data_IF_283647917682
#
_entry.id   IF_283647917682
#
_cell.length_a   1.000
_cell.length_b   1.000
_cell.length_c   1.000
_cell.angle_alpha   90.00
_cell.angle_beta   90.00
_cell.angle_gamma   90.00
#
_symmetry.space_group_name_H-M   'P 1'
#
loop_
_entity.id
_entity.type
_entity.pdbx_description
1 polymer ?
#
# COMPACT_ATOMS: atom_id res chain seq x y z
N UNK A 1 -1.67 -21.17 23.32
CA UNK A 1 -1.61 -20.17 22.66
C UNK A 1 -2.27 -18.47 22.84
N UNK A 2 -1.23 -17.98 22.98
CA UNK A 2 -1.43 -16.20 23.39
C UNK A 2 -2.00 -15.74 22.04
N UNK A 3 -3.51 -15.42 22.21
CA UNK A 3 -3.92 -14.74 21.27
C UNK A 3 -4.23 -12.93 20.75
N UNK A 4 -3.61 -12.58 19.88
CA UNK A 4 -3.98 -11.45 19.36
C UNK A 4 -5.15 -10.54 19.08
N UNK A 5 -5.76 -9.77 19.97
CA UNK A 5 -6.79 -8.99 19.69
C UNK A 5 -6.42 -7.47 19.63
N UNK A 6 -7.44 -7.01 18.64
CA UNK A 6 -7.95 -5.70 18.35
C UNK A 6 -8.79 -4.65 19.16
N UNK A 7 -8.60 -3.81 19.89
CA UNK A 7 -10.15 -3.01 20.31
C UNK A 7 -10.05 -2.02 19.78
N UNK A 8 -11.71 -1.92 18.87
CA UNK A 8 -11.24 -0.03 18.04
C UNK A 8 -12.71 0.41 18.68
N UNK A 9 -13.08 1.52 18.26
CA UNK A 9 -13.86 2.33 18.28
C UNK A 9 -14.81 1.86 17.33
N UNK A 10 -16.36 1.34 17.82
CA UNK A 10 -17.64 1.26 17.34
C UNK A 10 -18.36 2.81 16.03
N UNK A 11 -17.66 2.99 15.41
CA UNK A 11 -18.69 3.84 15.02
C UNK A 11 -19.57 3.30 13.32
N UNK A 12 -20.98 3.70 13.54
CA UNK A 12 -21.97 3.38 12.46
C UNK A 12 -21.58 4.35 11.04
N UNK A 13 -21.36 3.48 10.39
CA UNK A 13 -20.44 3.60 8.90
C UNK A 13 -21.37 3.48 7.93
N UNK A 14 -21.48 4.20 6.85
CA UNK A 14 -22.28 4.18 5.32
C UNK A 14 -21.17 3.85 4.38
N UNK A 15 -21.30 2.81 3.24
CA UNK A 15 -20.44 2.78 2.37
C UNK A 15 -20.26 4.18 1.67
N UNK A 16 -19.49 4.31 0.63
CA UNK A 16 -19.03 6.45 0.48
C UNK A 16 -19.98 5.96 -1.24
N UNK A 17 -19.72 4.98 -1.45
CA UNK A 17 -21.19 4.12 -3.07
C UNK A 17 -22.37 5.18 -2.23
N UNK A 18 -22.63 4.89 -1.57
CA UNK A 18 -24.22 5.76 -0.88
C UNK A 18 -24.40 6.78 -0.72
N UNK A 19 -22.77 7.85 -0.62
CA UNK A 19 -22.74 9.40 -0.19
C UNK A 19 -23.08 9.78 -1.47
N UNK A 20 -23.25 11.44 -0.63
CA UNK A 20 -23.73 12.70 -1.42
C UNK A 20 -21.96 13.03 -1.68
N UNK A 21 -22.18 14.39 -2.82
CA UNK A 21 -20.95 14.81 -3.59
C UNK A 21 -20.25 15.71 -2.29
N UNK A 22 -21.03 15.91 -1.40
CA UNK A 22 -20.28 16.82 -0.40
C UNK A 22 -19.50 15.64 0.93
N UNK A 23 -19.86 14.70 1.04
CA UNK A 23 -19.12 14.01 1.29
C UNK A 23 -17.97 12.59 1.02
N UNK A 24 -18.11 12.76 -0.86
CA UNK A 24 -17.25 12.53 -1.31
C UNK A 24 -16.04 13.65 -1.44
N UNK A 25 -16.91 14.83 -1.86
CA UNK A 25 -15.68 16.09 -1.61
C UNK A 25 -14.73 15.72 -0.17
N UNK A 26 -15.47 15.88 0.95
CA UNK A 26 -14.55 15.73 2.06
C UNK A 26 -13.56 14.70 2.57
N UNK A 27 -14.30 13.49 2.27
CA UNK A 27 -13.19 11.72 1.70
C UNK A 27 -11.89 12.47 0.74
N UNK A 28 -12.25 13.42 -0.38
CA UNK A 28 -11.31 13.47 -1.19
C UNK A 28 -10.13 14.28 -0.55
N UNK A 29 -10.33 15.47 0.49
CA UNK A 29 -9.91 16.43 1.00
C UNK A 29 -9.14 15.52 2.30
N UNK A 30 -10.13 15.15 2.79
CA UNK A 30 -9.38 13.67 4.45
C UNK A 30 -8.02 12.73 3.37
N UNK A 31 -7.93 12.46 2.29
CA UNK A 31 -7.14 11.89 1.58
C UNK A 31 -5.72 12.86 1.36
N UNK A 32 -5.97 13.94 0.88
CA UNK A 32 -5.24 14.99 0.73
C UNK A 32 -4.78 15.16 2.06
N UNK A 33 -4.97 15.35 3.09
CA UNK A 33 -4.63 15.54 4.35
C UNK A 33 -3.91 14.35 4.77
N UNK A 34 -4.18 13.38 4.77
CA UNK A 34 -2.98 12.22 4.79
C UNK A 34 -1.77 12.28 3.77
N UNK A 35 -1.58 12.58 2.67
CA UNK A 35 -0.85 12.17 2.03
C UNK A 35 0.37 13.32 2.26
N UNK A 36 -0.51 14.82 2.52
CA UNK A 36 0.42 15.88 3.37
C UNK A 36 0.71 16.09 4.59
N UNK A 37 0.57 14.85 5.45
CA UNK A 37 0.71 14.68 6.31
C UNK A 37 2.27 14.23 6.86
N UNK A 38 3.62 15.30 7.47
CA UNK A 38 5.00 14.95 7.47
C UNK A 38 5.09 14.03 8.05
N UNK A 39 6.91 13.33 7.48
CA UNK A 39 7.10 11.79 8.08
C UNK A 39 7.54 12.53 9.92
N UNK A 40 6.98 11.85 10.78
CA UNK A 40 6.89 11.96 12.10
C UNK A 40 8.60 11.46 12.40
N UNK A 41 9.43 12.51 13.26
CA UNK A 41 10.62 12.54 13.45
C UNK A 41 11.25 11.08 14.18
N UNK A 42 12.21 10.53 13.70
CA UNK A 42 12.66 9.30 14.67
C UNK A 42 11.95 7.97 13.99
N UNK A 43 11.11 8.19 13.23
CA UNK A 43 10.80 7.15 12.78
C UNK A 43 11.73 6.31 11.06
N UNK A 44 11.89 7.37 10.47
CA UNK A 44 13.05 7.24 9.33
C UNK A 44 14.52 7.15 10.26
N UNK A 45 15.44 5.97 9.38
CA UNK A 45 17.05 6.24 9.60
C UNK A 45 17.54 7.91 9.63
N UNK A 46 18.01 8.54 10.80
CA UNK A 46 18.34 9.57 10.86
C UNK A 46 18.85 10.23 9.73
N UNK A 47 20.04 8.93 9.39
CA UNK A 47 20.91 9.12 8.32
C UNK A 47 20.73 9.20 7.13
N UNK A 48 19.10 8.64 6.22
CA UNK A 48 18.32 8.52 5.13
C UNK A 48 17.87 9.45 4.55
N UNK A 49 17.18 10.54 5.40
CA UNK A 49 16.09 11.98 5.14
C UNK A 49 15.07 11.30 4.72
N UNK A 50 13.87 11.92 3.64
CA UNK A 50 12.64 11.80 3.85
C UNK A 50 13.07 10.10 2.98
N UNK A 51 11.97 9.20 3.51
CA UNK A 51 12.37 8.12 2.67
C UNK A 51 11.01 7.09 2.39
N UNK A 52 10.95 6.20 1.84
CA UNK A 52 10.13 4.89 1.63
C UNK A 52 10.01 4.07 2.24
N UNK A 53 8.89 3.66 2.96
CA UNK A 53 8.80 2.30 3.89
C UNK A 53 7.73 3.03 5.21
N UNK A 54 8.20 2.10 5.98
CA UNK A 54 7.38 2.39 7.49
C UNK A 54 7.79 1.70 8.63
N UNK A 55 7.88 1.99 9.69
CA UNK A 55 8.56 1.63 10.55
C UNK A 55 8.22 0.26 11.15
N UNK A 56 6.94 -0.33 10.85
CA UNK A 56 6.80 -1.94 10.63
C UNK A 56 6.24 -2.71 9.62
N UNK A 57 6.34 -3.88 9.38
CA UNK A 57 5.26 -4.38 8.48
C UNK A 57 4.12 -4.19 8.30
N UNK A 58 3.34 -4.70 7.20
CA UNK A 58 1.72 -4.02 7.44
C UNK A 58 1.61 -5.70 6.83
N UNK A 59 0.23 -5.66 6.52
CA UNK A 59 -0.46 -6.37 5.62
C UNK A 59 -1.77 -5.80 5.02
N UNK A 60 -1.77 -6.72 3.73
CA UNK A 60 -2.93 -6.40 2.50
C UNK A 60 -3.53 -7.33 2.52
N UNK A 61 -5.22 -7.58 3.01
CA UNK A 61 -5.61 -9.05 3.17
C UNK A 61 -4.93 -9.66 4.29
N UNK A 62 -4.79 -11.06 3.34
CA UNK A 62 -3.65 -11.90 4.22
C UNK A 62 -2.49 -11.97 3.70
N UNK A 63 -2.04 -11.11 3.26
CA UNK A 63 -0.71 -11.10 2.61
C UNK A 63 0.36 -10.13 3.24
N UNK A 64 1.54 -10.38 3.59
CA UNK A 64 2.49 -9.76 4.84
C UNK A 64 2.74 -8.68 3.87
N UNK A 65 3.32 -7.30 4.15
CA UNK A 65 3.54 -6.66 3.32
C UNK A 65 5.19 -5.85 3.96
N UNK A 66 6.16 -5.92 3.04
CA UNK A 66 7.73 -5.99 3.66
C UNK A 66 7.73 -4.44 3.46
N UNK A 67 8.14 -3.23 4.83
CA UNK A 67 8.14 -2.18 4.85
C UNK A 67 9.97 -1.67 5.11
N UNK A 68 10.49 -2.09 4.94
CA UNK A 68 12.02 -1.97 5.11
C UNK A 68 12.19 -0.87 4.06
N UNK A 69 13.01 0.28 4.97
CA UNK A 69 12.80 1.97 5.00
C UNK A 69 13.88 1.82 3.21
N UNK A 70 13.71 2.52 2.50
CA UNK A 70 14.30 2.84 0.87
C UNK A 70 14.76 4.07 0.85
N UNK A 71 15.86 4.65 0.45
CA UNK A 71 15.86 6.36 -0.10
C UNK A 71 14.90 6.91 -1.56
N UNK A 72 14.87 5.77 -2.24
CA UNK A 72 14.60 5.82 -3.56
C UNK A 72 13.27 5.05 -3.86
N UNK A 73 12.15 5.42 -4.22
CA UNK A 73 10.95 5.01 -4.48
C UNK A 73 10.97 3.31 -5.54
N UNK A 74 11.64 3.63 -6.10
CA UNK A 74 11.71 2.58 -7.62
C UNK A 74 12.43 1.11 -6.40
N UNK A 75 13.14 1.40 -5.86
CA UNK A 75 14.03 0.52 -4.37
C UNK A 75 13.42 0.10 -4.06
N UNK A 76 12.23 0.93 -3.24
CA UNK A 76 11.21 0.67 -2.20
C UNK A 76 10.02 -0.29 -3.53
N UNK A 77 9.95 0.01 -4.19
CA UNK A 77 8.71 -0.98 -4.75
C UNK A 77 9.24 -1.99 -5.64
N UNK A 78 9.73 -1.92 -6.16
CA UNK A 78 10.73 -3.57 -6.58
C UNK A 78 11.07 -4.09 -5.97
N UNK A 79 11.61 -3.76 -4.45
CA UNK A 79 12.30 -4.89 -3.52
C UNK A 79 11.36 -5.28 -2.61
N UNK A 80 9.90 -4.55 -2.02
CA UNK A 80 9.41 -4.59 -1.04
C UNK A 80 7.39 -4.90 -1.58
N UNK A 81 7.24 -4.93 -2.85
CA UNK A 81 6.47 -4.73 -3.72
C UNK A 81 6.66 -5.91 -4.15
N UNK A 82 7.03 -5.86 -5.86
CA UNK A 82 7.01 -6.56 -6.65
C UNK A 82 7.62 -7.74 -6.44
N UNK A 83 8.83 -7.54 -6.12
CA UNK A 83 9.89 -9.28 -5.75
C UNK A 83 9.13 -9.90 -4.61
N UNK A 84 8.60 -9.55 -3.61
CA UNK A 84 7.82 -10.62 -2.70
C UNK A 84 6.55 -11.60 -3.45
N UNK A 85 5.71 -10.92 -4.20
CA UNK A 85 4.97 -11.14 -4.74
C UNK A 85 5.57 -12.13 -5.70
N UNK A 86 6.16 -11.93 -7.02
CA UNK A 86 6.82 -12.68 -7.49
C UNK A 86 7.32 -13.95 -7.11
N UNK A 87 8.02 -13.81 -6.20
CA UNK A 87 9.00 -14.86 -5.21
C UNK A 87 7.54 -15.89 -4.53
N UNK A 88 6.34 -15.38 -4.12
CA UNK A 88 4.83 -15.72 -3.80
C UNK A 88 4.53 -16.84 -5.06
N UNK A 89 4.52 -16.13 -6.16
CA UNK A 89 3.67 -16.76 -7.49
C UNK A 89 4.71 -17.98 -8.41
N UNK A 90 5.83 -18.05 -7.94
CA UNK A 90 6.95 -18.50 -7.79
C UNK A 90 6.85 -19.89 -7.34
N UNK A 91 7.19 -19.42 -5.89
CA UNK A 91 6.53 -21.01 -5.07
C UNK A 91 6.07 -21.69 -4.79
N UNK A 92 4.57 -20.75 -5.84
CA UNK A 92 2.71 -21.55 -5.57
C UNK A 92 2.95 -22.16 -6.90
N UNK A 93 3.58 -21.69 -8.01
CA UNK A 93 3.89 -22.47 -9.14
C UNK A 93 4.50 -23.42 -9.06
N UNK A 94 5.65 -23.48 -8.62
CA UNK A 94 7.18 -24.70 -8.19
C UNK A 94 6.35 -25.85 -7.88
N UNK A 95 5.29 -25.43 -6.53
CA UNK A 95 4.38 -26.52 -6.11
C UNK A 95 3.41 -27.41 -6.83
N UNK A 96 3.05 -26.81 -7.80
CA UNK A 96 2.18 -27.33 -9.16
C UNK A 96 2.83 -27.99 -10.31
N UNK A 97 3.28 -27.03 -10.85
CA UNK A 97 4.50 -28.15 -11.73
C UNK A 97 5.32 -28.27 -11.91
N UNK A 98 6.65 -28.31 -10.80
CA UNK A 98 7.43 -28.63 -10.25
C UNK A 98 8.54 -27.96 -11.13
N UNK A 99 9.86 -28.02 -10.82
CA UNK A 99 11.04 -27.14 -11.15
C UNK A 99 11.44 -26.97 -12.28
N UNK A 100 11.52 -28.15 -13.24
CA UNK A 100 11.77 -28.26 -14.59
C UNK A 100 10.57 -28.10 -16.04
N UNK A 101 9.21 -27.23 -15.29
CA UNK A 101 8.15 -26.95 -16.03
C UNK A 101 8.67 -25.88 -17.27
N UNK A 102 8.23 -25.44 -18.23
CA UNK A 102 8.22 -24.46 -18.93
C UNK A 102 7.77 -23.21 -18.19
N UNK A 103 6.70 -23.21 -17.62
CA UNK A 103 5.66 -22.18 -17.31
C UNK A 103 6.59 -21.46 -15.60
N UNK A 104 7.65 -22.28 -15.28
CA UNK A 104 8.79 -21.65 -14.03
C UNK A 104 9.74 -20.83 -15.04
N UNK A 105 10.36 -21.48 -15.91
CA UNK A 105 11.22 -21.11 -16.78
C UNK A 105 10.79 -19.28 -17.17
N UNK A 106 9.58 -19.86 -18.09
CA UNK A 106 8.92 -18.16 -18.74
C UNK A 106 8.58 -17.60 -17.40
N UNK A 107 7.98 -17.62 -16.13
CA UNK A 107 7.97 -16.84 -15.15
C UNK A 107 8.87 -16.14 -14.71
N UNK A 108 10.15 -16.82 -14.59
CA UNK A 108 11.10 -16.46 -13.75
C UNK A 108 11.73 -15.48 -14.81
N UNK A 109 11.81 -15.56 -16.01
CA UNK A 109 12.22 -14.93 -16.97
C UNK A 109 11.62 -13.75 -17.23
N UNK A 110 9.73 -13.31 -17.16
CA UNK A 110 9.17 -12.52 -17.11
C UNK A 110 9.17 -11.46 -15.78
N UNK A 111 9.76 -12.12 -14.81
CA UNK A 111 10.10 -11.67 -13.60
C UNK A 111 10.92 -10.74 -13.51
N UNK A 112 12.13 -11.05 -14.07
CA UNK A 112 13.41 -10.47 -14.07
C UNK A 112 13.19 -9.17 -15.34
N UNK A 113 12.50 -9.32 -15.74
CA UNK A 113 11.82 -8.78 -17.20
C UNK A 113 11.41 -7.19 -16.64
N UNK A 114 10.20 -7.78 -16.13
CA UNK A 114 9.12 -6.58 -15.29
C UNK A 114 9.70 -5.87 -13.66
N UNK A 115 11.14 -6.48 -13.15
CA UNK A 115 11.45 -5.97 -12.29
C UNK A 115 12.54 -4.49 -12.92
N UNK A 116 13.31 -4.96 -14.00
CA UNK A 116 14.31 -4.24 -14.49
C UNK A 116 13.34 -3.10 -14.92
N UNK A 117 12.30 -3.47 -16.14
CA UNK A 117 11.20 -2.21 -16.59
C UNK A 117 10.71 -1.33 -16.04
N UNK A 118 10.34 -2.30 -14.44
CA UNK A 118 10.02 -1.18 -13.30
C UNK A 118 10.75 -0.35 -12.51
N UNK A 119 11.95 -1.07 -12.09
CA UNK A 119 13.44 0.09 -11.99
C UNK A 119 13.53 1.36 -12.75
N UNK A 120 13.72 1.27 -14.42
CA UNK A 120 14.11 2.08 -15.26
C UNK A 120 12.95 3.03 -15.49
N UNK A 121 11.63 2.89 -15.37
CA UNK A 121 10.54 3.62 -15.34
C UNK A 121 10.37 4.67 -14.23
N UNK A 122 10.40 4.03 -13.23
CA UNK A 122 10.41 4.09 -11.62
C UNK A 122 11.28 5.36 -11.39
N UNK A 123 12.76 4.98 -11.60
CA UNK A 123 13.89 5.95 -11.38
C UNK A 123 13.98 7.18 -11.03
N UNK A 124 13.41 7.96 -12.31
CA UNK A 124 13.47 9.31 -12.73
C UNK A 124 12.28 10.22 -11.43
N UNK A 125 11.86 9.33 -10.65
CA UNK A 125 10.87 9.91 -9.97
C UNK A 125 11.16 10.16 -8.51
N UNK A 126 11.17 11.80 -8.44
CA UNK A 126 11.88 12.21 -7.14
C UNK A 126 11.20 13.18 -6.28
N UNK A 127 9.84 12.66 -6.46
CA UNK A 127 8.65 13.22 -5.70
C UNK A 127 8.82 12.58 -3.86
N UNK A 128 8.59 13.70 -3.17
CA UNK A 128 8.93 13.54 -1.55
C UNK A 128 7.86 11.81 -1.35
N UNK A 129 8.24 11.34 -0.24
CA UNK A 129 7.20 10.36 0.49
C UNK A 129 6.29 11.17 1.14
N UNK A 130 4.83 10.30 0.59
CA UNK A 130 3.48 11.02 1.31
C UNK A 130 3.18 9.40 2.48
N UNK A 131 2.96 9.77 3.31
CA UNK A 131 1.53 8.56 4.23
C UNK A 131 0.63 8.79 3.52
N UNK A 132 0.56 6.77 2.99
CA UNK A 132 -0.61 6.39 1.92
C UNK A 132 -1.49 5.30 2.89
N UNK A 133 -2.70 5.26 2.91
CA UNK A 133 -3.89 4.72 3.37
C UNK A 133 -2.89 3.01 2.87
N UNK A 134 -2.54 2.84 1.81
CA UNK A 134 -2.00 1.50 1.33
C UNK A 134 -3.09 0.81 1.29
N UNK A 135 -4.28 0.77 1.33
CA UNK A 135 -5.64 0.08 0.63
C UNK A 135 -6.81 0.61 0.48
N UNK A 136 -6.56 1.80 -0.30
CA UNK A 136 -7.62 2.62 -0.66
C UNK A 136 -8.45 2.50 -1.75
N UNK A 137 -9.68 1.15 -1.37
CA UNK A 137 -9.93 0.82 -2.17
C UNK A 137 -11.72 1.33 -1.66
N UNK A 138 -12.67 1.24 -2.95
CA UNK A 138 -13.91 1.66 -2.13
C UNK A 138 -14.74 1.57 -1.12
N UNK A 139 -14.19 -0.02 -1.03
CA UNK A 139 -14.79 -0.71 0.46
C UNK A 139 -13.75 -0.17 1.63
N UNK A 140 -12.37 0.53 1.28
CA UNK A 140 -12.38 1.38 3.12
C UNK A 140 -12.27 2.54 2.83
N UNK A 141 -13.44 2.70 1.96
CA UNK A 141 -13.56 4.49 2.39
C UNK A 141 -15.34 4.58 2.77
N UNK A 142 -15.78 4.91 3.69
CA UNK A 142 -16.86 5.25 4.41
C UNK A 142 -17.41 6.69 4.73
N UNK A 143 -18.52 6.71 5.24
CA UNK A 143 -19.02 8.09 6.15
C UNK A 143 -19.36 7.60 7.43
N UNK A 144 -19.08 7.88 8.37
CA UNK A 144 -19.31 7.71 9.24
C UNK A 144 -20.97 8.62 9.54
N UNK A 145 -21.90 8.03 10.33
CA UNK A 145 -22.78 8.82 11.10
C UNK A 145 -22.81 9.17 12.39
N UNK A 146 -23.92 9.92 12.88
CA UNK A 146 -24.19 10.82 14.04
C UNK A 146 -23.33 12.04 13.92
N UNK A 147 -23.02 12.49 15.70
CA UNK A 147 -22.59 13.64 15.72
C UNK A 147 -21.04 13.77 15.35
N UNK A 148 -20.19 13.02 14.22
CA UNK A 148 -19.17 13.47 13.69
C UNK A 148 -19.20 13.07 12.09
N UNK A 149 -20.68 13.11 12.03
CA UNK A 149 -20.91 13.11 10.28
C UNK A 149 -19.58 13.25 9.33
N UNK A 150 -18.62 12.66 8.55
CA UNK A 150 -17.31 13.05 8.08
C UNK A 150 -16.90 11.87 7.46
N UNK A 151 -15.82 11.91 6.51
CA UNK A 151 -15.26 10.75 5.88
C UNK A 151 -14.96 10.09 6.82
N UNK A 152 -14.47 8.55 6.90
CA UNK A 152 -13.76 7.06 7.76
C UNK A 152 -13.65 6.68 6.81
N UNK A 153 -11.72 6.49 7.03
CA UNK A 153 -11.17 5.39 6.07
C UNK A 153 -10.82 4.20 7.28
N UNK A 154 -10.79 3.18 6.58
CA UNK A 154 -11.00 1.98 7.37
C UNK A 154 -9.93 0.47 6.80
N UNK A 155 -9.40 -0.01 7.44
CA UNK A 155 -8.73 -1.29 6.83
C UNK A 155 -7.45 -0.42 6.35
N UNK A 156 -6.44 0.25 7.25
CA UNK A 156 -5.04 0.68 6.37
C UNK A 156 -4.09 -0.57 6.38
N UNK A 157 -3.28 -0.04 4.93
CA UNK A 157 -1.85 -0.90 5.03
C UNK A 157 -0.82 -0.08 4.93
N UNK A 158 -0.44 0.68 5.66
CA UNK A 158 0.55 2.26 5.98
C UNK A 158 1.56 2.00 5.29
N UNK A 159 2.35 3.13 4.75
CA UNK A 159 3.68 3.09 3.97
C UNK A 159 3.52 4.43 3.89
N UNK A 160 4.78 5.07 3.73
CA UNK A 160 5.41 5.93 2.73
C UNK A 160 5.44 5.76 1.54
N UNK A 161 4.87 6.32 1.08
CA UNK A 161 4.88 5.84 -1.15
C UNK A 161 4.79 6.94 -1.22
N UNK A 162 4.26 7.17 -2.85
CA UNK A 162 3.76 8.24 -3.83
C UNK A 162 2.44 7.96 -3.57
N UNK A 163 1.79 9.46 -3.69
CA UNK A 163 0.26 9.63 -3.84
C UNK A 163 -0.56 8.51 -4.91
N UNK A 164 -0.25 9.17 -6.00
CA UNK A 164 -0.22 8.42 -7.06
C UNK A 164 -0.67 6.53 -6.81
N UNK A 165 -0.10 5.83 -5.78
CA UNK A 165 -0.41 4.90 -5.93
C UNK A 165 -2.00 4.53 -5.07
N UNK A 166 -2.44 4.82 -3.86
CA UNK A 166 -3.43 5.09 -3.10
C UNK A 166 -4.50 5.54 -4.33
N UNK A 167 -4.39 6.44 -5.13
CA UNK A 167 -5.17 7.23 -6.61
C UNK A 167 -5.15 5.78 -7.81
N UNK A 168 -4.39 5.73 -7.90
CA UNK A 168 -4.27 4.41 -8.56
C UNK A 168 -5.20 3.02 -8.10
N UNK A 169 -4.80 2.84 -7.44
CA UNK A 169 -5.46 1.74 -6.45
C UNK A 169 -7.52 2.08 -6.37
N UNK A 170 -7.67 3.50 -5.55
CA UNK A 170 -9.15 4.32 -5.62
C UNK A 170 -9.95 3.62 -7.03
N UNK A 171 -9.14 4.34 -8.04
CA UNK A 171 -9.46 4.22 -9.62
C UNK A 171 -9.60 2.61 -10.10
N UNK A 172 -8.83 1.71 -9.72
CA UNK A 172 -8.81 0.42 -9.86
C UNK A 172 -10.33 -0.87 -9.31
N UNK A 173 -10.99 -0.39 -8.12
CA UNK A 173 -11.65 -0.37 -7.31
C UNK A 173 -12.89 -0.35 -7.48
#
# INVERSE_FOLDING_TARGET
HHGHFRLLEHLPLRPIAEADAAAVRLLGEGVASLHLAPQPPGQVPAWMGPAFGFSVDTHLGGCPQRNAWARYFHDFFCDNRLRPDLEQAEAHLLAVCGEDSEEIHELRGLSESLLARAAELLAPLVEPPALLHGNLISASCATALGSGNGPALVDPACWYGLPEVDLATLRLA
#
